data_IF_286284227739
#
_entry.id   IF_286284227739
#
_cell.length_a   1.000
_cell.length_b   1.000
_cell.length_c   1.000
_cell.angle_alpha   90.00
_cell.angle_beta   90.00
_cell.angle_gamma   90.00
#
_symmetry.space_group_name_H-M   'P 1'
#
loop_
_entity.id
_entity.type
_entity.pdbx_description
1 polymer ?
#
# COMPACT_ATOMS: atom_id res chain seq x y z
N UNK A 1 -26.30 -26.36 9.53
CA UNK A 1 -24.53 -25.40 9.65
C UNK A 1 -24.58 -25.33 8.29
N UNK A 2 -24.21 -24.02 7.95
CA UNK A 2 -23.76 -23.54 6.69
C UNK A 2 -22.18 -23.96 6.86
N UNK A 3 -21.54 -24.84 5.52
CA UNK A 3 -20.12 -25.01 5.96
C UNK A 3 -19.11 -23.75 5.47
N UNK A 4 -18.83 -23.11 6.83
CA UNK A 4 -18.15 -22.16 6.29
C UNK A 4 -16.79 -22.60 6.15
N UNK A 5 -15.86 -22.06 5.09
CA UNK A 5 -14.66 -22.62 5.26
C UNK A 5 -13.67 -22.01 6.34
N UNK A 6 -12.82 -23.00 7.01
CA UNK A 6 -12.23 -22.31 7.76
C UNK A 6 -10.85 -21.75 7.57
N UNK A 7 -10.48 -20.36 8.11
CA UNK A 7 -9.59 -19.89 7.92
C UNK A 7 -7.81 -20.84 7.83
N UNK A 8 -6.92 -20.37 6.71
CA UNK A 8 -5.91 -21.33 6.41
C UNK A 8 -5.14 -20.80 8.04
N UNK A 9 -4.27 -21.81 8.24
CA UNK A 9 -2.87 -21.90 9.07
C UNK A 9 -2.02 -21.29 8.78
N UNK A 10 -1.64 -19.83 8.09
CA UNK A 10 -0.51 -19.24 7.82
C UNK A 10 -0.30 -18.19 8.19
N UNK A 11 1.21 -18.66 8.74
CA UNK A 11 2.02 -17.65 9.50
C UNK A 11 1.91 -15.90 8.76
N UNK A 12 1.55 -15.20 9.59
CA UNK A 12 2.18 -13.70 9.01
C UNK A 12 3.27 -13.27 8.90
N UNK A 13 4.73 -14.15 9.41
CA UNK A 13 5.97 -14.06 9.32
C UNK A 13 6.08 -15.03 8.27
N UNK A 14 7.13 -15.02 7.25
CA UNK A 14 7.40 -15.88 6.43
C UNK A 14 8.58 -16.83 6.93
N UNK A 15 9.62 -16.02 7.96
CA UNK A 15 10.61 -16.27 8.57
C UNK A 15 11.07 -15.52 9.60
N UNK A 16 11.35 -15.95 10.53
CA UNK A 16 12.80 -15.23 11.69
C UNK A 16 14.41 -15.71 11.70
N UNK A 17 14.43 -13.93 11.65
CA UNK A 17 16.14 -14.08 11.77
C UNK A 17 16.64 -13.71 12.80
N UNK A 18 17.15 -14.28 13.85
CA UNK A 18 17.77 -13.69 15.65
C UNK A 18 19.37 -13.55 15.26
N UNK A 19 20.02 -12.29 15.22
CA UNK A 19 21.18 -12.19 14.71
C UNK A 19 21.75 -11.06 15.99
N UNK A 20 22.61 -11.60 16.71
CA UNK A 20 23.23 -10.78 17.62
C UNK A 20 22.11 -10.06 18.77
N UNK A 21 20.82 -10.87 19.34
CA UNK A 21 19.74 -10.43 20.09
C UNK A 21 18.79 -9.86 19.35
N UNK A 22 19.32 -9.23 17.95
CA UNK A 22 18.17 -8.44 17.12
C UNK A 22 17.39 -9.71 16.52
N UNK A 23 15.98 -9.53 16.38
CA UNK A 23 15.11 -10.41 16.06
C UNK A 23 14.77 -9.76 14.95
N UNK A 24 14.70 -10.37 13.20
CA UNK A 24 14.72 -9.52 12.25
C UNK A 24 13.35 -10.53 11.59
N UNK A 25 11.41 -9.98 11.53
CA UNK A 25 10.52 -11.11 11.18
C UNK A 25 10.69 -10.41 9.80
N UNK A 26 10.74 -11.61 8.19
CA UNK A 26 10.36 -10.90 7.27
C UNK A 26 8.84 -11.37 7.20
N UNK A 27 7.87 -10.45 7.32
CA UNK A 27 6.52 -10.17 6.93
C UNK A 27 5.71 -10.36 5.24
N UNK A 28 4.80 -11.27 5.36
CA UNK A 28 3.84 -11.52 4.18
C UNK A 28 3.55 -9.92 3.63
N UNK A 29 3.04 -9.09 4.65
CA UNK A 29 2.75 -7.30 4.30
C UNK A 29 4.08 -7.22 3.44
N UNK A 30 5.50 -7.41 3.93
CA UNK A 30 6.55 -6.24 3.65
C UNK A 30 6.70 -6.84 2.07
N UNK A 31 6.85 -8.31 1.94
CA UNK A 31 7.52 -8.57 0.83
C UNK A 31 5.87 -8.16 -0.16
N UNK A 32 4.79 -8.34 0.07
CA UNK A 32 3.79 -7.60 -1.03
C UNK A 32 3.91 -6.36 -1.23
N UNK A 33 4.47 -5.36 -0.36
CA UNK A 33 4.64 -3.72 -0.57
C UNK A 33 5.79 -3.70 -1.84
N UNK A 34 7.40 -4.58 -1.61
CA UNK A 34 8.03 -4.70 -2.14
C UNK A 34 7.92 -5.36 -4.01
N UNK A 35 7.17 -6.35 -3.55
CA UNK A 35 6.82 -6.87 -4.96
C UNK A 35 5.62 -6.16 -6.01
N UNK A 36 4.92 -5.81 -5.03
CA UNK A 36 3.99 -4.95 -5.78
C UNK A 36 4.72 -3.85 -6.23
N UNK A 37 5.17 -3.01 -5.40
CA UNK A 37 6.25 -2.02 -6.20
C UNK A 37 7.21 -2.02 -7.34
N UNK A 38 8.34 -3.66 -7.38
CA UNK A 38 8.77 -3.63 -8.58
C UNK A 38 7.89 -4.27 -9.39
N UNK A 39 6.89 -5.09 -9.71
CA UNK A 39 6.08 -5.53 -10.57
C UNK A 39 4.95 -3.96 -11.18
N UNK A 40 4.63 -3.41 -10.34
CA UNK A 40 4.53 -1.88 -10.59
C UNK A 40 5.29 -1.01 -11.75
N UNK A 41 6.64 -0.98 -10.87
CA UNK A 41 7.63 -0.33 -11.76
C UNK A 41 7.85 -1.16 -13.58
N UNK A 42 8.05 -2.14 -13.34
CA UNK A 42 8.09 -3.46 -14.44
C UNK A 42 6.80 -3.17 -15.76
N UNK A 43 5.30 -2.60 -15.23
CA UNK A 43 4.36 -2.52 -15.52
C UNK A 43 4.35 -1.02 -16.50
N UNK A 44 5.10 -0.15 -15.94
CA UNK A 44 4.98 1.08 -16.44
C UNK A 44 6.42 1.29 -17.12
N UNK A 45 7.11 0.86 -16.96
CA UNK A 45 8.23 0.50 -18.23
C UNK A 45 8.01 0.08 -19.11
N UNK A 46 7.13 -1.42 -19.45
CA UNK A 46 6.17 -1.92 -20.32
C UNK A 46 5.25 -1.09 -21.01
N UNK A 47 4.48 -0.29 -20.29
CA UNK A 47 3.21 0.39 -20.56
C UNK A 47 4.20 1.55 -21.87
N UNK A 48 5.22 2.06 -21.33
CA UNK A 48 6.21 3.33 -21.90
C UNK A 48 6.68 2.61 -23.23
N UNK A 49 6.89 1.32 -23.51
CA UNK A 49 7.38 0.76 -25.18
C UNK A 49 5.92 0.67 -25.94
N UNK A 50 5.07 0.46 -25.13
CA UNK A 50 3.58 0.58 -26.66
C UNK A 50 3.09 2.02 -26.64
N UNK A 51 3.82 2.37 -28.11
CA UNK A 51 2.88 4.08 -28.50
C UNK A 51 1.56 3.42 -28.66
N UNK A 52 0.97 2.54 -29.17
CA UNK A 52 -0.75 2.49 -29.13
C UNK A 52 -1.38 2.69 -27.79
N UNK A 53 -0.48 2.84 -26.83
CA UNK A 53 -1.50 2.71 -25.41
C UNK A 53 -1.78 4.12 -25.15
N UNK A 54 -1.23 5.58 -26.07
CA UNK A 54 -0.96 6.59 -25.28
C UNK A 54 -1.45 7.42 -26.76
N UNK A 55 -2.17 8.51 -26.43
CA UNK A 55 -2.56 9.91 -27.31
C UNK A 55 -1.31 10.36 -28.19
N UNK A 56 -1.46 10.08 -29.45
CA UNK A 56 -0.62 10.73 -30.43
C UNK A 56 0.96 9.72 -30.56
N UNK A 57 0.89 8.15 -30.21
CA UNK A 57 1.54 7.37 -30.36
C UNK A 57 2.83 7.87 -29.50
N UNK A 58 2.56 8.60 -28.30
CA UNK A 58 3.67 9.36 -27.67
C UNK A 58 3.42 8.79 -26.32
N UNK A 59 4.77 7.89 -25.20
CA UNK A 59 4.07 8.13 -24.11
C UNK A 59 4.84 8.94 -23.39
N UNK A 60 3.37 9.49 -22.36
CA UNK A 60 3.51 10.69 -21.53
C UNK A 60 4.89 10.93 -20.67
N UNK A 61 5.79 9.64 -20.17
CA UNK A 61 7.18 10.01 -19.42
C UNK A 61 8.15 8.98 -20.17
N UNK A 62 9.49 9.76 -20.39
CA UNK A 62 10.64 8.78 -20.72
C UNK A 62 10.46 7.73 -19.46
N UNK A 63 11.88 6.93 -19.96
CA UNK A 63 11.94 5.12 -18.70
C UNK A 63 12.81 6.48 -17.71
N UNK A 64 13.53 7.46 -17.83
CA UNK A 64 14.09 7.92 -16.35
C UNK A 64 13.08 8.46 -15.63
N UNK A 65 12.44 8.96 -16.52
CA UNK A 65 10.97 9.97 -15.71
C UNK A 65 9.91 9.20 -14.85
N UNK A 66 9.75 7.70 -15.42
CA UNK A 66 9.22 6.80 -14.82
C UNK A 66 9.95 6.62 -13.56
N UNK A 67 10.82 6.22 -13.10
CA UNK A 67 11.87 6.53 -11.97
C UNK A 67 12.19 7.27 -11.16
N UNK A 68 12.00 8.64 -11.85
CA UNK A 68 11.73 9.63 -10.71
C UNK A 68 10.43 9.68 -10.35
N UNK A 69 9.20 9.81 -10.86
CA UNK A 69 7.65 9.36 -10.43
C UNK A 69 7.58 8.49 -9.46
N UNK A 70 8.09 7.30 -9.70
CA UNK A 70 8.10 6.32 -8.54
C UNK A 70 8.84 6.48 -7.25
N UNK A 71 10.11 7.26 -7.36
CA UNK A 71 10.91 8.23 -6.71
C UNK A 71 10.11 9.32 -5.29
N UNK A 72 9.29 9.85 -6.19
CA UNK A 72 8.13 11.11 -5.72
C UNK A 72 6.99 10.39 -5.18
N UNK A 73 6.79 9.28 -5.89
CA UNK A 73 5.17 8.58 -4.72
C UNK A 73 5.71 8.21 -4.07
N UNK A 74 7.07 7.38 -3.50
CA UNK A 74 7.54 6.52 -2.32
C UNK A 74 7.23 7.64 -0.92
N UNK A 75 8.13 8.73 -1.58
CA UNK A 75 8.12 9.92 -1.04
C UNK A 75 6.95 10.29 -0.51
N UNK A 76 6.13 10.28 -1.46
CA UNK A 76 4.55 10.84 -0.69
C UNK A 76 3.82 10.24 -0.34
N UNK A 77 3.73 9.02 -0.30
CA UNK A 77 3.18 8.03 0.51
C UNK A 77 3.42 8.46 1.96
N UNK A 78 5.00 8.47 2.05
CA UNK A 78 5.66 8.10 3.43
C UNK A 78 5.50 9.64 4.03
N UNK A 79 5.41 10.94 3.29
CA UNK A 79 5.52 11.89 3.94
C UNK A 79 4.20 12.44 4.23
N UNK A 80 3.33 12.24 3.02
CA UNK A 80 1.92 12.24 3.41
C UNK A 80 0.88 11.66 3.91
N UNK A 81 1.56 10.04 4.45
CA UNK A 81 0.73 9.22 5.09
C UNK A 81 1.07 9.21 6.75
N UNK A 82 2.88 9.74 6.95
CA UNK A 82 2.77 10.35 8.10
C UNK A 82 2.15 11.71 9.04
N UNK A 83 2.02 12.27 7.98
CA UNK A 83 1.67 14.29 8.20
C UNK A 83 -0.21 13.98 8.55
N UNK A 84 -0.82 13.17 7.20
CA UNK A 84 -2.19 13.06 7.66
C UNK A 84 -2.13 12.28 8.84
N UNK A 85 -1.02 11.35 10.14
CA UNK A 85 -1.63 10.74 10.67
C UNK A 85 -1.45 11.89 12.16
N UNK A 86 -0.40 12.56 11.96
CA UNK A 86 0.02 13.55 12.83
C UNK A 86 -1.18 14.60 12.77
N UNK A 87 -2.17 15.10 11.94
CA UNK A 87 -2.67 15.61 11.68
C UNK A 87 -4.28 15.12 12.39
N UNK A 88 -4.29 13.96 11.79
CA UNK A 88 -5.73 13.36 11.74
C UNK A 88 -6.11 12.37 13.02
N UNK A 89 -4.77 11.70 13.70
CA UNK A 89 -4.72 10.79 14.88
C UNK A 89 -4.01 11.19 15.60
N UNK A 90 -3.59 12.16 16.12
CA UNK A 90 -2.00 12.50 16.68
C UNK A 90 -2.56 12.75 17.72
N UNK A 91 -3.85 13.02 18.46
CA UNK A 91 -4.64 13.35 19.75
C UNK A 91 -3.97 14.61 20.11
N UNK A 92 -3.23 15.79 20.04
CA UNK A 92 -2.24 16.30 20.69
C UNK A 92 -0.44 15.68 21.13
N UNK A 93 -0.63 14.66 20.67
CA UNK A 93 0.68 13.86 21.47
C UNK A 93 1.91 14.79 20.53
N UNK A 94 2.06 15.12 19.74
CA UNK A 94 2.92 15.71 18.68
C UNK A 94 3.38 17.06 19.01
N UNK A 95 2.10 17.77 19.96
CA UNK A 95 2.52 18.65 20.38
C UNK A 95 3.41 19.10 21.74
N UNK A 96 3.15 18.10 22.21
CA UNK A 96 4.31 17.95 23.01
C UNK A 96 5.41 16.78 23.08
N UNK A 97 5.73 16.43 22.22
CA UNK A 97 6.95 15.73 21.71
C UNK A 97 7.20 15.91 20.28
N UNK A 98 7.37 17.03 19.51
CA UNK A 98 7.29 17.36 18.10
C UNK A 98 8.25 16.31 17.10
N UNK A 99 9.59 16.49 17.88
CA UNK A 99 10.52 14.90 17.30
C UNK A 99 9.76 13.68 16.84
N UNK A 100 8.48 12.88 17.79
CA UNK A 100 8.08 11.40 17.56
C UNK A 100 7.54 11.79 16.16
N UNK A 101 7.01 13.02 15.63
CA UNK A 101 6.83 12.87 13.91
C UNK A 101 7.59 12.35 12.88
N UNK A 102 8.80 12.24 13.40
CA UNK A 102 9.93 11.59 12.37
C UNK A 102 10.06 10.50 12.86
N UNK A 103 9.85 9.96 13.84
CA UNK A 103 9.58 7.76 13.89
C UNK A 103 8.65 7.51 13.39
N UNK A 104 8.50 7.27 12.25
CA UNK A 104 8.35 6.22 11.44
C UNK A 104 7.86 4.97 11.57
N UNK A 105 8.89 4.52 12.06
CA UNK A 105 9.11 3.46 12.58
C UNK A 105 8.43 2.73 13.98
N UNK A 106 7.45 3.48 14.78
CA UNK A 106 6.83 3.85 15.69
C UNK A 106 5.46 3.43 15.35
N UNK A 107 5.42 3.06 14.13
CA UNK A 107 3.89 3.22 13.49
C UNK A 107 3.29 4.83 12.86
N UNK A 108 1.98 4.23 13.17
CA UNK A 108 1.50 5.33 12.21
C UNK A 108 0.90 5.75 10.78
N UNK A 109 0.47 5.50 10.27
CA UNK A 109 0.19 6.15 9.02
C UNK A 109 -0.89 6.04 8.83
N UNK A 110 -1.61 7.43 7.88
CA UNK A 110 -2.73 7.87 7.48
C UNK A 110 -2.58 7.12 5.86
N UNK A 111 -3.82 6.50 5.43
CA UNK A 111 -4.31 5.54 4.06
C UNK A 111 -4.30 7.08 3.39
N UNK A 112 -5.49 8.06 3.71
CA UNK A 112 -6.23 9.30 3.56
C UNK A 112 -4.34 10.56 3.06
N UNK A 113 -3.84 10.43 4.32
CA UNK A 113 -2.64 10.88 3.87
C UNK A 113 -1.79 10.82 2.93
N UNK A 114 -1.24 9.19 2.64
CA UNK A 114 -0.77 8.84 2.03
C UNK A 114 -1.12 8.78 0.20
N UNK A 115 -2.38 8.95 -0.17
CA UNK A 115 -3.21 9.15 -1.22
C UNK A 115 -2.72 10.40 -1.21
N UNK A 116 -3.15 11.35 -0.89
CA UNK A 116 -3.04 12.76 -1.47
C UNK A 116 -1.54 12.62 -1.90
N UNK A 117 -0.58 12.35 -0.77
CA UNK A 117 0.70 12.13 -1.02
C UNK A 117 1.11 11.64 -2.50
N UNK A 118 0.71 10.85 -2.94
CA UNK A 118 0.32 10.18 -4.56
C UNK A 118 0.09 11.09 -5.80
N UNK A 119 -1.11 12.00 -5.03
CA UNK A 119 -1.74 12.73 -5.84
C UNK A 119 -0.70 13.98 -6.07
N UNK A 120 -0.65 14.29 -5.25
CA UNK A 120 0.58 15.80 -4.89
C UNK A 120 2.31 15.41 -5.64
N UNK A 121 2.34 14.23 -5.72
CA UNK A 121 3.66 13.64 -6.78
C UNK A 121 3.25 13.06 -7.86
N UNK A 122 1.83 12.87 -8.38
CA UNK A 122 1.77 12.73 -9.39
C UNK A 122 1.75 14.23 -9.98
N UNK A 123 1.17 15.27 -9.60
CA UNK A 123 1.07 16.70 -10.27
C UNK A 123 2.55 17.40 -10.43
N UNK A 124 3.04 17.35 -9.49
CA UNK A 124 4.70 17.80 -9.48
C UNK A 124 5.04 17.37 -10.41
N UNK A 125 5.15 15.69 -10.52
CA UNK A 125 6.16 15.24 -12.07
C UNK A 125 5.26 15.38 -13.24
N UNK A 126 3.88 15.37 -13.62
CA UNK A 126 3.28 15.85 -14.47
C UNK A 126 3.66 17.44 -14.93
N UNK A 127 3.78 18.42 -13.82
CA UNK A 127 4.57 19.43 -14.99
C UNK A 127 5.72 20.27 -14.53
N UNK A 128 6.55 18.99 -13.64
CA UNK A 128 8.07 19.02 -13.76
C UNK A 128 8.42 18.64 -15.58
N UNK A 129 7.43 17.77 -15.92
CA UNK A 129 7.81 17.44 -17.32
C UNK A 129 6.60 17.69 -18.65
N UNK A 130 6.22 18.28 -18.51
CA UNK A 130 5.39 19.21 -19.60
C UNK A 130 4.27 17.55 -19.79
N UNK A 131 4.05 16.63 -18.90
CA UNK A 131 2.87 15.69 -19.48
C UNK A 131 2.08 15.93 -18.87
N UNK A 132 1.02 15.46 -19.72
CA UNK A 132 -0.65 15.77 -19.18
C UNK A 132 -0.66 15.37 -18.25
N UNK A 133 -1.53 15.35 -17.38
CA UNK A 133 -1.60 14.88 -15.79
C UNK A 133 -2.80 13.43 -15.75
N UNK A 134 -3.58 13.56 -16.64
CA UNK A 134 -4.48 12.35 -16.89
C UNK A 134 -3.68 11.28 -17.21
N UNK A 135 -2.30 11.48 -18.25
CA UNK A 135 -2.25 10.15 -18.56
C UNK A 135 -0.61 9.88 -17.70
N UNK A 136 -0.33 10.38 -16.67
CA UNK A 136 0.60 10.55 -15.58
C UNK A 136 -0.23 9.94 -14.69
N UNK A 137 -1.67 10.00 -14.46
CA UNK A 137 -2.31 9.05 -13.57
C UNK A 137 -2.87 7.75 -13.83
N UNK A 138 -2.65 7.60 -15.28
CA UNK A 138 -3.11 6.18 -16.06
C UNK A 138 -2.14 5.56 -16.15
N UNK A 139 -0.54 5.70 -15.73
CA UNK A 139 0.00 5.22 -15.49
C UNK A 139 0.49 4.44 -14.01
N UNK A 140 -0.19 5.45 -13.13
CA UNK A 140 -0.09 5.06 -11.78
C UNK A 140 -1.77 4.04 -11.25
N UNK A 141 -2.41 4.38 -12.17
CA UNK A 141 -3.87 3.50 -11.99
C UNK A 141 -3.13 2.13 -12.63
N UNK A 142 -2.65 1.82 -13.55
CA UNK A 142 -2.27 0.79 -14.07
C UNK A 142 -1.48 0.02 -13.04
N UNK A 143 -0.30 0.62 -12.55
CA UNK A 143 0.41 -0.02 -11.82
C UNK A 143 0.22 -0.33 -10.13
N UNK A 144 -1.09 0.41 -9.71
CA UNK A 144 -1.19 0.58 -8.50
C UNK A 144 -1.95 -0.49 -8.15
N UNK A 145 -2.99 -1.86 -9.25
CA UNK A 145 -3.76 -2.60 -9.09
C UNK A 145 -3.03 -3.66 -8.25
N UNK A 146 -1.66 -4.82 -9.22
CA UNK A 146 -1.02 -5.39 -8.79
C UNK A 146 -0.43 -5.30 -7.06
N UNK A 147 -0.05 -4.28 -7.22
CA UNK A 147 0.14 -4.26 -5.48
C UNK A 147 -0.82 -3.86 -4.52
N UNK A 148 -1.87 -3.26 -4.78
CA UNK A 148 -3.15 -3.49 -4.05
C UNK A 148 -3.96 -5.03 -3.67
N UNK A 149 -3.77 -5.91 -5.02
CA UNK A 149 -3.84 -7.23 -4.37
C UNK A 149 -2.86 -7.87 -3.81
N UNK A 150 -1.64 -7.94 -4.09
CA UNK A 150 -0.94 -8.15 -3.37
C UNK A 150 -0.98 -8.05 -1.59
N UNK A 151 -1.38 -6.96 -1.85
CA UNK A 151 -1.41 -6.41 -0.43
C UNK A 151 -2.77 -6.64 0.54
N UNK A 152 -3.66 -7.08 -0.44
CA UNK A 152 -4.96 -6.95 0.08
C UNK A 152 -4.42 -8.79 0.60
N UNK A 153 -3.78 -9.69 -0.46
CA UNK A 153 -3.36 -10.82 -0.13
C UNK A 153 -2.63 -11.14 1.47
N UNK A 154 -2.08 -10.32 1.45
CA UNK A 154 -1.32 -10.22 3.03
C UNK A 154 -1.99 -9.58 4.21
N UNK A 155 -3.53 -8.93 3.66
CA UNK A 155 -4.28 -8.85 4.93
C UNK A 155 -5.16 -9.83 5.00
N UNK A 156 -5.17 -10.55 4.17
CA UNK A 156 -5.78 -12.01 4.15
C UNK A 156 -5.21 -13.05 5.15
N UNK A 157 -4.04 -13.07 4.73
CA UNK A 157 -2.92 -13.53 5.67
C UNK A 157 -2.61 -13.48 7.54
N UNK A 158 -2.38 -11.94 7.55
CA UNK A 158 -2.81 -11.28 8.63
C UNK A 158 -4.02 -11.66 9.38
N UNK A 159 -5.06 -11.73 8.93
CA UNK A 159 -6.76 -12.20 9.58
C UNK A 159 -7.29 -10.24 9.79
N UNK A 160 -6.40 -9.83 8.51
CA UNK A 160 -7.05 -8.43 8.96
C UNK A 160 -8.51 -8.19 7.99
N UNK A 161 -9.05 -7.11 7.71
CA UNK A 161 -9.87 -6.27 6.98
C UNK A 161 -10.84 -7.18 5.90
N UNK A 162 -11.20 -8.16 7.03
CA UNK A 162 -12.30 -9.08 6.31
C UNK A 162 -13.81 -8.67 6.18
N UNK A 163 -14.32 -7.75 5.99
CA UNK A 163 -15.27 -7.14 5.20
C UNK A 163 -16.43 -7.38 6.57
N UNK A 164 -17.81 -7.90 5.95
CA UNK A 164 -19.22 -7.69 6.62
C UNK A 164 -19.12 -9.55 7.11
N UNK A 165 -19.57 -9.08 8.46
CA UNK A 165 -20.26 -10.69 8.36
C UNK A 165 -21.50 -11.30 7.59
N UNK A 166 -21.85 -12.42 7.04
CA UNK A 166 -22.29 -13.49 5.79
C UNK A 166 -22.46 -14.93 6.41
N UNK A 167 -24.23 -15.43 6.08
CA UNK A 167 -24.31 -16.79 6.33
C UNK A 167 -24.10 -17.49 4.96
N UNK A 168 -23.47 -17.08 4.10
CA UNK A 168 -22.87 -17.57 2.56
C UNK A 168 -22.26 -18.80 3.36
N UNK A 169 -22.37 -19.58 2.63
CA UNK A 169 -21.62 -21.17 2.51
C UNK A 169 -20.08 -21.36 2.14
N UNK A 170 -19.64 -19.91 1.44
CA UNK A 170 -18.24 -19.85 1.19
C UNK A 170 -17.87 -18.77 2.05
N UNK A 171 -18.45 -18.58 2.82
CA UNK A 171 -17.82 -17.50 4.04
C UNK A 171 -16.95 -18.21 4.80
N UNK A 172 -15.86 -16.98 5.06
CA UNK A 172 -14.64 -17.87 5.64
C UNK A 172 -14.91 -17.29 7.04
N UNK A 173 -14.02 -18.21 8.09
CA UNK A 173 -14.18 -18.06 9.19
C UNK A 173 -12.73 -17.60 10.34
N UNK A 174 -12.99 -16.05 10.31
CA UNK A 174 -11.47 -15.41 10.61
C UNK A 174 -11.38 -15.97 12.11
N UNK A 175 -10.24 -16.41 12.90
CA UNK A 175 -9.85 -16.36 14.18
C UNK A 175 -10.08 -15.75 15.05
N UNK A 176 -9.54 -14.32 14.69
CA UNK A 176 -9.94 -12.97 15.80
C UNK A 176 -11.71 -12.48 16.10
N UNK A 177 -12.36 -13.17 15.02
CA UNK A 177 -13.84 -12.87 15.37
C UNK A 177 -14.14 -13.79 16.44
N UNK A 178 -13.42 -15.12 16.54
CA UNK A 178 -14.41 -16.11 17.07
C UNK A 178 -13.35 -15.52 18.77
N UNK A 179 -12.28 -14.72 18.93
CA UNK A 179 -12.05 -14.39 20.55
C UNK A 179 -12.75 -13.01 20.92
N UNK A 180 -13.90 -12.30 20.02
CA UNK A 180 -14.38 -11.04 20.15
C UNK A 180 -16.06 -11.54 20.46
N UNK A 181 -16.71 -11.66 21.78
CA UNK A 181 -18.18 -12.29 21.80
C UNK A 181 -18.97 -10.95 21.35
N UNK A 182 -18.24 -9.63 21.53
CA UNK A 182 -19.08 -8.67 20.80
C UNK A 182 -19.60 -8.08 19.82
N UNK A 183 -18.80 -9.08 18.80
CA UNK A 183 -18.74 -8.89 17.68
C UNK A 183 -18.92 -9.93 16.39
N UNK A 184 -20.06 -10.96 17.43
CA UNK A 184 -21.01 -12.25 16.54
C UNK A 184 -22.03 -12.15 16.24
N UNK A 185 -22.50 -10.45 15.66
CA UNK A 185 -23.71 -9.91 15.24
C UNK A 185 -23.97 -9.27 13.84
#
# INVERSE_FOLDING_TARGET
MLAAIPFPDISPEIFTLTLFGFTFALRWYALGYIVGIVIGWWIAMQASKRLTLWRDDTPPLTRDQIEDLLTWVIIGVIAGGRFGYVLFYGDGQFANNPAAIFRIWDGGMSFHGGFIGVCVATIVCARRYGAALGDVANILALTATPATFLVRLANFINGELWGRPTDLPWGVKFPSMCLDPSRQL
#
